data_IF_525941610678
#
_entry.id   IF_525941610678
#
_cell.length_a   1.000
_cell.length_b   1.000
_cell.length_c   1.000
_cell.angle_alpha   90.00
_cell.angle_beta   90.00
_cell.angle_gamma   90.00
#
_symmetry.space_group_name_H-M   'P 1'
#
loop_
_entity.id
_entity.type
_entity.pdbx_description
1 polymer ?
2 non-polymer ?
3 non-polymer ?
4 non-polymer ?
5 water ?
#
# COMPACT_ATOMS: atom_id res chain seq x y z
N UNK A 5 18.06 12.93 -36.03
CA UNK A 5 17.31 11.88 -35.32
C UNK A 5 17.95 11.51 -34.00
N UNK A 6 19.29 11.34 -33.95
CA UNK A 6 19.94 10.89 -32.70
C UNK A 6 19.89 11.96 -31.60
N UNK A 7 20.43 13.15 -31.87
CA UNK A 7 20.28 14.32 -30.97
C UNK A 7 18.80 14.66 -30.71
N UNK A 8 17.94 14.43 -31.71
CA UNK A 8 16.50 14.68 -31.56
C UNK A 8 15.79 13.62 -30.70
N UNK A 9 16.24 12.37 -30.79
CA UNK A 9 15.71 11.30 -29.96
C UNK A 9 16.24 11.44 -28.54
N UNK A 10 17.46 11.92 -28.38
CA UNK A 10 17.98 12.19 -27.04
C UNK A 10 17.11 13.25 -26.33
N UNK A 11 16.77 14.33 -27.03
CA UNK A 11 15.91 15.38 -26.47
C UNK A 11 14.58 14.79 -26.00
N UNK A 12 13.90 14.09 -26.91
CA UNK A 12 12.62 13.41 -26.65
C UNK A 12 12.70 12.48 -25.40
N UNK A 13 13.81 11.75 -25.28
CA UNK A 13 14.07 10.90 -24.13
C UNK A 13 14.26 11.73 -22.86
N UNK A 14 15.17 12.70 -22.88
CA UNK A 14 15.40 13.59 -21.72
C UNK A 14 14.09 14.24 -21.21
N UNK A 15 13.15 14.47 -22.14
CA UNK A 15 11.86 15.08 -21.83
C UNK A 15 11.04 14.21 -20.83
N UNK A 16 11.19 12.88 -20.92
CA UNK A 16 10.48 11.95 -20.07
C UNK A 16 11.32 11.42 -18.93
N UNK A 17 12.25 12.22 -18.42
CA UNK A 17 13.13 11.80 -17.35
C UNK A 17 13.21 12.84 -16.31
N UNK A 18 13.30 12.40 -15.08
CA UNK A 18 13.43 13.30 -13.93
C UNK A 18 14.35 12.63 -12.89
N UNK A 19 15.23 13.42 -12.28
CA UNK A 19 16.19 12.90 -11.30
C UNK A 19 16.41 13.82 -10.11
N UNK A 20 16.55 13.22 -8.91
CA UNK A 20 16.79 13.97 -7.67
C UNK A 20 17.74 13.19 -6.80
N UNK A 21 18.71 13.90 -6.21
CA UNK A 21 19.67 13.28 -5.28
C UNK A 21 19.00 13.27 -3.92
N UNK A 22 18.10 12.31 -3.71
CA UNK A 22 17.14 12.36 -2.60
C UNK A 22 17.61 11.71 -1.30
N UNK A 23 18.59 10.79 -1.41
CA UNK A 23 19.06 10.01 -0.24
C UNK A 23 20.52 10.36 0.16
N UNK A 24 20.72 10.80 1.41
CA UNK A 24 22.09 11.12 1.90
C UNK A 24 22.97 9.87 1.98
N UNK A 25 24.26 10.03 2.19
CA UNK A 25 25.17 8.86 2.20
C UNK A 25 24.73 7.96 3.35
N UNK A 26 24.43 8.61 4.46
CA UNK A 26 23.94 7.96 5.67
C UNK A 26 22.63 7.17 5.47
N UNK A 27 21.71 7.70 4.67
CA UNK A 27 20.45 6.98 4.38
C UNK A 27 20.67 5.84 3.44
N UNK A 28 21.52 6.06 2.44
CA UNK A 28 21.90 5.02 1.53
C UNK A 28 22.51 3.87 2.32
N UNK A 29 23.43 4.17 3.21
CA UNK A 29 24.04 3.11 4.03
C UNK A 29 23.01 2.31 4.86
N UNK A 30 21.98 2.99 5.38
CA UNK A 30 20.94 2.28 6.16
C UNK A 30 20.16 1.34 5.25
N UNK A 31 19.72 1.85 4.10
CA UNK A 31 18.99 1.05 3.13
C UNK A 31 19.88 -0.11 2.59
N UNK A 32 21.10 0.19 2.19
CA UNK A 32 22.05 -0.86 1.75
C UNK A 32 22.22 -2.03 2.79
N UNK A 33 22.23 -1.72 4.08
CA UNK A 33 22.27 -2.79 5.10
C UNK A 33 21.03 -3.70 5.04
N UNK A 34 19.86 -3.09 4.77
CA UNK A 34 18.63 -3.81 4.60
C UNK A 34 18.60 -4.67 3.35
N UNK A 35 19.08 -4.12 2.24
CA UNK A 35 19.26 -4.89 1.02
C UNK A 35 20.12 -6.13 1.30
N UNK A 36 21.22 -5.97 2.00
CA UNK A 36 22.05 -7.16 2.42
C UNK A 36 21.24 -8.23 3.19
N UNK A 37 20.40 -7.77 4.13
CA UNK A 37 19.45 -8.66 4.85
C UNK A 37 18.57 -9.48 3.94
N UNK A 38 17.96 -8.82 2.96
CA UNK A 38 17.14 -9.49 1.92
C UNK A 38 17.96 -10.60 1.19
N UNK A 39 19.21 -10.29 0.88
CA UNK A 39 20.12 -11.28 0.26
C UNK A 39 20.33 -12.46 1.22
N UNK A 40 20.62 -12.16 2.47
CA UNK A 40 20.76 -13.21 3.51
C UNK A 40 19.54 -14.07 3.73
N UNK A 41 18.36 -13.44 3.67
CA UNK A 41 17.10 -14.12 3.90
C UNK A 41 16.74 -15.03 2.78
N UNK A 42 16.93 -14.54 1.56
CA UNK A 42 16.75 -15.35 0.32
C UNK A 42 17.58 -16.57 0.37
N UNK A 43 18.82 -16.38 0.77
CA UNK A 43 19.79 -17.49 0.94
C UNK A 43 19.39 -18.51 2.07
N UNK A 44 18.59 -18.08 3.01
CA UNK A 44 18.11 -19.01 4.07
C UNK A 44 16.80 -19.73 3.68
N UNK A 45 16.32 -19.47 2.47
CA UNK A 45 15.10 -20.11 1.96
C UNK A 45 13.81 -19.58 2.55
N UNK A 46 13.81 -18.31 2.94
CA UNK A 46 12.72 -17.68 3.67
C UNK A 46 11.67 -17.03 2.78
N UNK A 47 11.88 -17.07 1.49
CA UNK A 47 11.03 -16.36 0.57
C UNK A 47 10.30 -17.34 -0.31
N UNK A 48 9.21 -16.89 -0.92
CA UNK A 48 8.42 -17.73 -1.79
C UNK A 48 9.11 -17.95 -3.19
N UNK A 49 8.76 -19.06 -3.82
CA UNK A 49 9.35 -19.53 -5.08
C UNK A 49 9.67 -18.40 -6.05
N UNK A 50 8.68 -17.57 -6.36
CA UNK A 50 8.77 -16.54 -7.38
C UNK A 50 9.26 -15.16 -6.88
N UNK A 51 9.76 -15.09 -5.65
CA UNK A 51 10.33 -13.85 -5.10
C UNK A 51 11.77 -13.63 -5.51
N UNK A 52 12.50 -14.71 -5.71
CA UNK A 52 13.94 -14.67 -6.02
C UNK A 52 14.20 -15.20 -7.45
N UNK A 53 14.72 -14.34 -8.31
CA UNK A 53 15.23 -14.74 -9.61
C UNK A 53 16.77 -14.65 -9.61
N UNK A 54 17.44 -15.78 -9.71
CA UNK A 54 18.90 -15.82 -9.70
C UNK A 54 19.46 -16.02 -11.10
N UNK A 55 20.18 -15.02 -11.60
CA UNK A 55 20.93 -15.18 -12.86
C UNK A 55 22.40 -14.95 -12.59
N UNK A 56 23.28 -15.32 -13.54
CA UNK A 56 24.74 -15.27 -13.24
C UNK A 56 25.30 -13.95 -12.63
N UNK A 57 25.09 -12.82 -13.26
CA UNK A 57 25.62 -11.58 -12.68
C UNK A 57 24.52 -10.63 -12.13
N UNK A 58 23.35 -11.18 -11.85
CA UNK A 58 22.16 -10.39 -11.54
C UNK A 58 21.20 -11.29 -10.70
N UNK A 59 20.87 -10.84 -9.52
CA UNK A 59 19.77 -11.46 -8.77
C UNK A 59 18.66 -10.48 -8.72
N UNK A 60 17.42 -10.98 -8.79
CA UNK A 60 16.24 -10.11 -8.67
C UNK A 60 15.32 -10.63 -7.57
N UNK A 61 14.79 -9.70 -6.77
CA UNK A 61 13.90 -10.02 -5.66
C UNK A 61 12.62 -9.24 -5.81
N UNK A 62 11.51 -9.94 -6.02
CA UNK A 62 10.20 -9.34 -6.32
C UNK A 62 9.25 -9.25 -5.09
N UNK A 63 8.81 -8.05 -4.75
CA UNK A 63 7.92 -7.86 -3.62
C UNK A 63 6.69 -7.16 -4.05
N UNK A 64 5.56 -7.51 -3.42
CA UNK A 64 4.29 -6.84 -3.65
C UNK A 64 3.61 -7.56 -4.77
N UNK A 65 4.23 -7.50 -5.95
CA UNK A 65 3.78 -8.17 -7.15
C UNK A 65 5.00 -8.69 -7.94
N UNK A 66 4.78 -9.78 -8.67
CA UNK A 66 5.80 -10.33 -9.56
C UNK A 66 5.17 -10.67 -10.88
N UNK A 67 6.01 -10.94 -11.87
CA UNK A 67 5.57 -11.31 -13.22
C UNK A 67 6.52 -12.42 -13.78
N UNK A 68 6.02 -13.21 -14.73
CA UNK A 68 6.71 -14.38 -15.29
C UNK A 68 8.14 -14.12 -15.79
N UNK A 76 6.71 -17.18 -20.99
CA UNK A 76 6.83 -18.11 -22.12
C UNK A 76 6.35 -17.47 -23.45
N UNK A 77 7.24 -16.70 -24.07
CA UNK A 77 6.96 -15.99 -25.33
C UNK A 77 7.29 -14.52 -25.12
N UNK A 78 7.90 -13.84 -26.12
CA UNK A 78 8.39 -12.47 -25.88
C UNK A 78 7.24 -11.47 -25.67
N UNK A 79 7.36 -10.61 -24.67
CA UNK A 79 6.27 -9.69 -24.31
C UNK A 79 4.97 -10.37 -23.85
N UNK A 80 5.08 -11.60 -23.31
CA UNK A 80 3.94 -12.33 -22.81
C UNK A 80 4.02 -12.48 -21.29
N UNK A 81 4.54 -11.46 -20.64
CA UNK A 81 4.59 -11.43 -19.21
C UNK A 81 3.15 -11.52 -18.61
N UNK A 82 3.03 -12.24 -17.52
CA UNK A 82 1.77 -12.44 -16.84
C UNK A 82 2.03 -12.28 -15.37
N UNK A 83 1.16 -11.52 -14.66
CA UNK A 83 1.23 -11.45 -13.18
C UNK A 83 0.91 -12.78 -12.56
N UNK A 84 1.52 -13.04 -11.40
CA UNK A 84 1.24 -14.23 -10.61
C UNK A 84 0.13 -13.91 -9.63
N UNK A 85 -0.63 -14.95 -9.17
CA UNK A 85 -1.52 -14.77 -8.03
C UNK A 85 -0.79 -14.03 -6.93
N UNK A 86 -1.25 -12.79 -6.59
CA UNK A 86 -0.57 -12.17 -5.45
C UNK A 86 -0.77 -13.07 -4.21
N UNK A 87 0.32 -13.29 -3.48
CA UNK A 87 0.44 -14.40 -2.56
C UNK A 87 1.55 -15.33 -3.02
N UNK A 88 1.88 -15.29 -4.32
CA UNK A 88 3.04 -16.06 -4.85
C UNK A 88 4.37 -15.39 -4.52
N UNK A 89 4.39 -14.04 -4.50
CA UNK A 89 5.57 -13.26 -4.14
C UNK A 89 5.44 -12.64 -2.75
N UNK A 90 6.55 -12.32 -2.10
CA UNK A 90 6.47 -11.83 -0.74
C UNK A 90 5.99 -10.42 -0.71
N UNK A 91 5.55 -10.02 0.47
CA UNK A 91 5.13 -8.66 0.77
C UNK A 91 6.28 -7.67 0.63
N UNK A 92 6.00 -6.50 0.10
CA UNK A 92 6.91 -5.35 0.19
C UNK A 92 7.29 -5.18 1.66
N UNK A 93 8.59 -5.25 1.99
CA UNK A 93 8.94 -5.21 3.42
C UNK A 93 8.79 -3.83 4.00
N UNK A 94 8.78 -3.78 5.35
CA UNK A 94 8.52 -2.56 6.10
C UNK A 94 9.58 -1.48 5.84
N UNK A 95 10.84 -1.86 5.86
CA UNK A 95 11.92 -0.90 5.56
C UNK A 95 11.78 -0.27 4.13
N UNK A 96 11.30 -1.01 3.14
CA UNK A 96 11.04 -0.37 1.83
C UNK A 96 10.02 0.74 1.95
N UNK A 97 8.89 0.43 2.57
CA UNK A 97 7.82 1.43 2.80
C UNK A 97 8.30 2.69 3.52
N UNK A 98 9.08 2.48 4.58
CA UNK A 98 9.40 3.56 5.53
C UNK A 98 10.69 4.29 5.17
N UNK A 99 11.68 3.55 4.72
CA UNK A 99 12.95 4.19 4.33
C UNK A 99 12.90 4.76 2.93
N UNK A 100 12.12 4.14 2.04
CA UNK A 100 12.20 4.49 0.61
C UNK A 100 10.93 5.12 0.07
N UNK A 101 9.83 4.39 0.09
CA UNK A 101 8.58 4.86 -0.54
C UNK A 101 8.05 6.09 0.18
N UNK A 102 8.24 6.13 1.49
CA UNK A 102 7.75 7.25 2.26
C UNK A 102 8.44 8.52 1.82
N UNK A 103 9.75 8.44 1.64
CA UNK A 103 10.51 9.61 1.21
C UNK A 103 10.12 10.10 -0.19
N UNK A 104 9.80 9.18 -1.08
CA UNK A 104 9.32 9.52 -2.41
C UNK A 104 7.96 10.21 -2.34
N UNK A 105 7.07 9.69 -1.50
CA UNK A 105 5.76 10.34 -1.22
C UNK A 105 5.94 11.71 -0.59
N UNK A 106 6.79 11.81 0.41
CA UNK A 106 7.10 13.11 1.07
C UNK A 106 7.51 14.20 0.09
N UNK A 107 8.43 13.86 -0.82
CA UNK A 107 8.99 14.85 -1.77
C UNK A 107 8.22 14.91 -3.11
N UNK A 108 6.99 14.40 -3.12
CA UNK A 108 6.02 14.61 -4.21
C UNK A 108 6.43 14.02 -5.58
N UNK A 109 7.25 12.98 -5.55
CA UNK A 109 7.72 12.26 -6.74
C UNK A 109 6.64 11.36 -7.29
N UNK A 110 5.97 10.66 -6.37
CA UNK A 110 4.76 9.89 -6.66
C UNK A 110 3.76 10.08 -5.52
N UNK A 111 2.44 9.95 -5.83
CA UNK A 111 1.44 9.97 -4.76
C UNK A 111 1.42 8.73 -3.83
N UNK A 112 1.01 8.96 -2.57
CA UNK A 112 0.65 7.90 -1.63
C UNK A 112 -0.27 6.90 -2.29
N UNK A 113 0.07 5.63 -2.12
CA UNK A 113 -0.72 4.53 -2.63
C UNK A 113 -0.40 4.08 -4.06
N UNK A 114 0.37 4.88 -4.81
CA UNK A 114 0.84 4.48 -6.18
C UNK A 114 1.48 3.12 -6.20
N UNK A 115 2.47 2.93 -5.35
CA UNK A 115 3.37 1.79 -5.45
C UNK A 115 2.73 0.55 -4.89
N UNK A 116 2.78 -0.55 -5.65
CA UNK A 116 2.42 -1.87 -5.12
C UNK A 116 3.37 -2.96 -5.60
N UNK A 117 4.53 -2.54 -6.13
CA UNK A 117 5.56 -3.46 -6.68
C UNK A 117 6.93 -2.85 -6.43
N UNK A 118 7.77 -3.60 -5.72
CA UNK A 118 9.14 -3.22 -5.45
C UNK A 118 10.02 -4.40 -5.82
N UNK A 119 10.96 -4.14 -6.73
CA UNK A 119 11.89 -5.18 -7.26
C UNK A 119 13.30 -4.71 -6.96
N UNK A 120 14.06 -5.54 -6.29
CA UNK A 120 15.45 -5.23 -6.01
C UNK A 120 16.29 -6.02 -7.04
N UNK A 121 17.02 -5.32 -7.91
CA UNK A 121 18.05 -5.94 -8.76
C UNK A 121 19.40 -5.76 -8.13
N UNK A 122 20.09 -6.85 -7.83
CA UNK A 122 21.40 -6.81 -7.26
C UNK A 122 22.42 -7.21 -8.31
N UNK A 123 23.30 -6.29 -8.65
CA UNK A 123 24.31 -6.51 -9.72
C UNK A 123 25.70 -6.79 -9.16
N UNK A 124 26.29 -7.87 -9.62
CA UNK A 124 27.75 -8.11 -9.42
C UNK A 124 28.53 -7.27 -10.45
N UNK A 125 29.85 -7.04 -10.21
CA UNK A 125 30.67 -6.32 -11.18
C UNK A 125 30.62 -7.00 -12.51
N UNK A 126 30.43 -6.23 -13.58
CA UNK A 126 30.30 -6.80 -14.88
C UNK A 126 28.93 -7.40 -15.13
N UNK A 127 27.99 -7.19 -14.21
CA UNK A 127 26.60 -7.59 -14.44
C UNK A 127 25.97 -6.57 -15.34
N UNK A 128 24.76 -6.87 -15.82
CA UNK A 128 24.10 -6.01 -16.77
C UNK A 128 22.64 -6.43 -16.93
N UNK A 129 21.91 -5.71 -17.77
CA UNK A 129 20.56 -6.11 -18.14
C UNK A 129 20.38 -5.75 -19.60
N UNK A 130 19.92 -6.71 -20.39
CA UNK A 130 19.80 -6.47 -21.83
C UNK A 130 18.60 -5.62 -22.18
N UNK A 131 18.68 -5.08 -23.39
CA UNK A 131 17.72 -4.17 -23.94
C UNK A 131 16.30 -4.64 -23.66
N UNK A 132 15.48 -3.74 -23.13
CA UNK A 132 14.05 -4.03 -22.87
C UNK A 132 13.28 -2.74 -22.70
N UNK A 133 11.95 -2.86 -22.78
CA UNK A 133 11.04 -1.85 -22.26
C UNK A 133 10.28 -2.46 -21.03
N UNK A 134 10.18 -1.70 -19.94
CA UNK A 134 9.38 -2.18 -18.79
C UNK A 134 7.98 -2.42 -19.34
N UNK A 135 7.46 -3.65 -19.19
CA UNK A 135 6.32 -4.05 -19.97
C UNK A 135 5.09 -3.20 -19.70
N UNK A 136 4.60 -2.62 -20.75
CA UNK A 136 3.55 -1.61 -20.66
C UNK A 136 2.18 -2.22 -20.34
N UNK A 137 2.04 -3.53 -20.56
CA UNK A 137 0.82 -4.24 -20.28
C UNK A 137 0.69 -4.70 -18.79
N UNK A 138 1.79 -4.64 -18.05
CA UNK A 138 1.86 -5.00 -16.63
C UNK A 138 1.89 -3.75 -15.78
N UNK A 139 2.68 -2.75 -16.18
CA UNK A 139 2.94 -1.63 -15.32
C UNK A 139 2.39 -0.34 -15.88
N UNK A 140 1.75 0.42 -14.99
CA UNK A 140 1.42 1.79 -15.23
C UNK A 140 2.70 2.61 -15.24
N UNK A 141 2.60 3.84 -15.66
CA UNK A 141 3.69 4.75 -15.59
C UNK A 141 3.37 5.81 -14.56
N UNK A 142 4.40 6.42 -13.95
CA UNK A 142 5.83 6.28 -14.23
C UNK A 142 6.54 5.18 -13.50
N UNK A 143 7.73 4.86 -14.02
CA UNK A 143 8.64 3.92 -13.38
C UNK A 143 9.62 4.73 -12.57
N UNK A 144 9.87 4.27 -11.35
CA UNK A 144 10.67 5.00 -10.39
C UNK A 144 11.76 4.05 -9.99
N UNK A 145 13.01 4.49 -10.03
CA UNK A 145 14.14 3.66 -9.64
C UNK A 145 15.02 4.42 -8.70
N UNK A 146 15.54 3.75 -7.69
CA UNK A 146 16.48 4.34 -6.73
C UNK A 146 17.76 3.48 -6.62
N UNK A 147 18.91 4.14 -6.63
CA UNK A 147 20.19 3.41 -6.77
C UNK A 147 21.01 3.32 -5.51
N UNK A 148 21.69 2.20 -5.32
CA UNK A 148 22.50 2.02 -4.13
C UNK A 148 23.85 1.37 -4.41
N UNK A 149 24.70 1.41 -3.39
CA UNK A 149 26.10 0.87 -3.42
C UNK A 149 27.09 1.61 -4.31
N UNK A 150 26.72 1.93 -5.54
CA UNK A 150 27.64 2.66 -6.41
C UNK A 150 26.98 3.41 -7.55
N UNK A 151 27.78 4.26 -8.18
CA UNK A 151 27.32 4.99 -9.36
C UNK A 151 27.45 4.08 -10.59
N UNK A 152 26.64 4.37 -11.59
CA UNK A 152 26.64 3.65 -12.82
C UNK A 152 25.96 4.48 -13.85
N UNK A 153 25.41 3.82 -14.86
CA UNK A 153 24.77 4.51 -15.96
C UNK A 153 23.65 3.66 -16.53
N UNK A 154 22.56 4.32 -16.95
CA UNK A 154 21.48 3.68 -17.64
C UNK A 154 21.45 4.16 -19.09
N UNK A 155 21.53 3.24 -20.05
CA UNK A 155 21.60 3.58 -21.48
C UNK A 155 20.21 3.48 -22.11
N UNK A 156 19.98 4.22 -23.18
CA UNK A 156 18.67 4.24 -23.88
C UNK A 156 18.88 4.14 -25.38
N UNK A 157 18.14 3.26 -26.03
CA UNK A 157 18.30 2.99 -27.43
C UNK A 157 19.46 2.02 -27.55
N UNK A 158 19.15 0.74 -27.36
CA UNK A 158 20.15 -0.24 -27.08
C UNK A 158 20.38 -1.15 -28.27
N UNK A 159 20.13 -0.60 -29.47
CA UNK A 159 20.50 -1.23 -30.74
C UNK A 159 21.97 -1.70 -30.79
N UNK A 160 22.88 -0.92 -30.18
CA UNK A 160 24.35 -1.23 -30.19
C UNK A 160 24.73 -2.57 -29.54
N UNK A 161 23.93 -3.06 -28.61
CA UNK A 161 24.18 -4.36 -27.95
C UNK A 161 23.99 -5.54 -28.90
N UNK A 162 23.20 -5.34 -29.94
CA UNK A 162 22.85 -6.41 -30.87
C UNK A 162 23.37 -6.20 -32.29
N UNK A 163 23.46 -4.94 -32.77
CA UNK A 163 24.05 -4.65 -34.11
C UNK A 163 25.33 -3.77 -34.05
N UNK A 164 26.42 -4.31 -33.45
CA UNK A 164 27.65 -3.54 -33.17
C UNK A 164 28.49 -3.08 -34.39
N UNK A 165 28.32 -3.68 -35.57
CA UNK A 165 29.00 -3.12 -36.75
C UNK A 165 28.39 -1.74 -37.02
N UNK A 166 27.07 -1.68 -37.24
CA UNK A 166 26.41 -0.43 -37.58
C UNK A 166 26.60 0.68 -36.50
N UNK A 167 26.47 0.31 -35.21
CA UNK A 167 26.54 1.31 -34.11
C UNK A 167 27.08 0.73 -32.78
N UNK A 168 27.77 1.57 -32.00
CA UNK A 168 28.39 1.13 -30.74
C UNK A 168 28.12 2.02 -29.50
N UNK A 169 27.31 3.09 -29.66
CA UNK A 169 26.92 3.95 -28.53
C UNK A 169 25.40 4.04 -28.44
N UNK A 170 24.89 4.27 -27.22
CA UNK A 170 23.45 4.46 -27.06
C UNK A 170 22.95 5.82 -27.53
N UNK A 171 21.66 5.89 -27.79
CA UNK A 171 20.98 7.15 -28.11
C UNK A 171 21.15 8.17 -26.96
N UNK A 172 21.12 7.68 -25.72
CA UNK A 172 21.52 8.48 -24.56
C UNK A 172 22.09 7.59 -23.45
N UNK A 173 23.01 8.16 -22.66
CA UNK A 173 23.58 7.52 -21.48
C UNK A 173 23.43 8.44 -20.33
N UNK A 174 22.79 7.96 -19.27
CA UNK A 174 22.33 8.77 -18.16
C UNK A 174 23.04 8.29 -16.91
N UNK A 175 23.87 9.17 -16.30
CA UNK A 175 24.50 8.75 -15.05
C UNK A 175 23.46 8.49 -13.97
N UNK A 176 23.67 7.43 -13.16
CA UNK A 176 22.78 7.10 -12.04
C UNK A 176 23.59 6.94 -10.75
N UNK A 177 23.64 8.02 -9.96
CA UNK A 177 24.44 8.05 -8.76
C UNK A 177 23.78 7.27 -7.61
N UNK A 178 24.62 6.79 -6.70
CA UNK A 178 24.18 6.25 -5.43
C UNK A 178 23.30 7.28 -4.74
N UNK A 179 22.12 6.85 -4.30
CA UNK A 179 21.17 7.74 -3.66
C UNK A 179 20.30 8.56 -4.59
N UNK A 180 20.45 8.40 -5.91
CA UNK A 180 19.63 9.17 -6.85
C UNK A 180 18.38 8.42 -7.22
N UNK A 181 17.37 9.20 -7.56
CA UNK A 181 16.10 8.69 -7.97
C UNK A 181 15.89 9.06 -9.39
N UNK A 182 15.50 8.08 -10.18
CA UNK A 182 15.23 8.30 -11.56
C UNK A 182 13.82 7.94 -11.88
N UNK A 183 13.15 8.77 -12.64
CA UNK A 183 11.72 8.61 -12.85
C UNK A 183 11.45 8.66 -14.32
N UNK A 184 11.02 7.55 -14.92
CA UNK A 184 10.77 7.49 -16.36
C UNK A 184 9.30 7.61 -16.73
N UNK A 185 9.02 8.36 -17.79
CA UNK A 185 7.65 8.50 -18.30
C UNK A 185 7.63 8.89 -19.75
N UNK A 186 6.43 8.91 -20.33
CA UNK A 186 6.23 9.26 -21.72
C UNK A 186 7.27 8.57 -22.64
N UNK A 187 7.97 9.38 -23.43
CA UNK A 187 8.88 8.84 -24.45
C UNK A 187 9.90 7.83 -23.89
N UNK A 188 10.60 8.21 -22.82
CA UNK A 188 11.67 7.37 -22.17
C UNK A 188 11.24 6.03 -21.56
N UNK A 189 9.95 5.90 -21.26
CA UNK A 189 9.42 4.66 -20.70
C UNK A 189 8.71 3.82 -21.75
N UNK A 190 8.18 4.48 -22.78
CA UNK A 190 7.25 3.85 -23.71
C UNK A 190 7.79 3.60 -25.08
N UNK A 191 8.57 4.54 -25.63
CA UNK A 191 8.92 4.50 -27.07
C UNK A 191 10.40 4.22 -27.32
N UNK A 192 11.13 3.78 -26.31
CA UNK A 192 12.54 3.47 -26.43
C UNK A 192 12.95 2.47 -25.40
N UNK A 193 13.97 1.67 -25.73
CA UNK A 193 14.53 0.68 -24.82
C UNK A 193 15.50 1.32 -23.87
N UNK A 194 15.72 0.65 -22.73
CA UNK A 194 16.84 0.97 -21.85
C UNK A 194 17.60 -0.30 -21.53
N UNK A 195 18.85 -0.13 -21.13
CA UNK A 195 19.71 -1.25 -20.78
C UNK A 195 20.82 -0.77 -19.89
N UNK A 196 21.66 -1.69 -19.45
CA UNK A 196 22.86 -1.35 -18.70
C UNK A 196 23.96 -2.16 -19.25
N UNK A 197 25.12 -1.55 -19.41
CA UNK A 197 26.30 -2.23 -19.95
C UNK A 197 27.21 -2.76 -18.85
N UNK A 198 27.79 -3.97 -19.06
CA UNK A 198 28.81 -4.56 -18.17
C UNK A 198 29.91 -3.60 -17.76
N UNK A 199 30.28 -2.72 -18.67
CA UNK A 199 31.40 -1.82 -18.44
C UNK A 199 31.04 -0.72 -17.47
N UNK A 200 29.74 -0.41 -17.35
CA UNK A 200 29.28 0.62 -16.41
C UNK A 200 28.98 0.10 -15.01
N UNK A 201 29.12 -1.20 -14.79
CA UNK A 201 29.00 -1.77 -13.44
C UNK A 201 30.38 -2.29 -13.01
N UNK A 202 31.13 -1.38 -12.36
CA UNK A 202 32.53 -1.58 -12.01
C UNK A 202 32.64 -2.22 -10.65
N UNK A 203 31.65 -1.97 -9.81
CA UNK A 203 31.57 -2.60 -8.50
C UNK A 203 30.11 -2.89 -8.21
N UNK A 204 29.86 -3.60 -7.12
CA UNK A 204 28.52 -4.00 -6.76
C UNK A 204 27.60 -2.80 -6.87
N UNK A 205 26.50 -2.99 -7.57
CA UNK A 205 25.41 -2.02 -7.64
C UNK A 205 24.08 -2.70 -7.32
N UNK A 206 23.16 -1.97 -6.69
CA UNK A 206 21.81 -2.46 -6.52
C UNK A 206 20.86 -1.36 -6.81
N UNK A 207 19.71 -1.71 -7.31
CA UNK A 207 18.68 -0.71 -7.58
C UNK A 207 17.35 -1.24 -7.09
N UNK A 208 16.52 -0.31 -6.58
CA UNK A 208 15.15 -0.63 -6.20
C UNK A 208 14.15 -0.02 -7.16
N UNK A 209 13.34 -0.85 -7.82
CA UNK A 209 12.37 -0.37 -8.80
C UNK A 209 10.91 -0.35 -8.23
N UNK A 210 10.36 0.84 -8.16
CA UNK A 210 9.05 1.04 -7.52
C UNK A 210 8.02 1.35 -8.56
N UNK A 211 7.03 0.46 -8.67
CA UNK A 211 6.04 0.57 -9.74
C UNK A 211 4.62 0.25 -9.25
N UNK A 212 3.66 0.62 -10.08
CA UNK A 212 2.30 0.31 -9.89
C UNK A 212 1.84 -0.62 -11.01
N UNK A 213 1.31 -1.80 -10.66
CA UNK A 213 0.78 -2.69 -11.68
C UNK A 213 -0.58 -2.18 -12.14
N UNK A 214 -0.93 -2.48 -13.39
CA UNK A 214 -2.23 -2.14 -13.92
C UNK A 214 -3.29 -3.00 -13.30
N UNK A 215 -4.50 -2.43 -13.12
CA UNK A 215 -5.57 -3.21 -12.61
C UNK A 215 -5.91 -4.29 -13.65
N UNK A 216 -6.04 -3.88 -14.90
CA UNK A 216 -6.39 -4.81 -15.98
C UNK A 216 -5.14 -5.46 -16.65
N UNK A 217 -4.05 -5.57 -15.90
CA UNK A 217 -2.91 -6.38 -16.29
C UNK A 217 -3.29 -7.86 -16.40
N UNK A 218 -2.89 -8.53 -17.51
CA UNK A 218 -3.08 -9.98 -17.68
C UNK A 218 -2.41 -10.79 -16.58
N UNK A 219 -3.04 -11.90 -16.22
CA UNK A 219 -2.79 -12.57 -14.97
C UNK A 219 -2.89 -14.07 -15.19
N UNK A 220 -2.11 -14.85 -14.45
CA UNK A 220 -2.25 -16.31 -14.48
C UNK A 220 -3.36 -16.74 -13.52
N UNK A 221 -4.47 -17.23 -14.10
N UNK B 4 -15.51 -0.81 42.35
CA UNK B 4 -14.06 -0.79 41.96
C UNK B 4 -13.80 -1.34 40.53
N UNK B 5 -14.53 -2.37 40.11
CA UNK B 5 -14.19 -3.10 38.84
C UNK B 5 -14.42 -2.31 37.53
N UNK B 6 -15.55 -1.59 37.45
CA UNK B 6 -15.88 -0.82 36.23
C UNK B 6 -14.96 0.36 36.04
N UNK B 7 -14.70 1.10 37.13
CA UNK B 7 -13.76 2.25 37.12
C UNK B 7 -12.35 1.85 36.69
N UNK B 8 -11.94 0.67 37.13
CA UNK B 8 -10.62 0.16 36.79
C UNK B 8 -10.57 -0.33 35.34
N UNK B 9 -11.71 -0.83 34.82
CA UNK B 9 -11.78 -1.27 33.45
C UNK B 9 -11.84 -0.06 32.51
N UNK B 10 -12.52 1.00 32.93
CA UNK B 10 -12.51 2.22 32.13
C UNK B 10 -11.08 2.76 31.97
N UNK B 11 -10.33 2.78 33.06
CA UNK B 11 -8.92 3.25 33.01
C UNK B 11 -8.13 2.42 32.02
N UNK B 12 -8.17 1.09 32.18
CA UNK B 12 -7.49 0.13 31.28
C UNK B 12 -7.88 0.36 29.81
N UNK B 13 -9.15 0.64 29.56
CA UNK B 13 -9.63 0.95 28.21
C UNK B 13 -9.05 2.27 27.70
N UNK B 14 -9.21 3.35 28.47
CA UNK B 14 -8.66 4.68 28.06
C UNK B 14 -7.13 4.60 27.73
N UNK B 15 -6.44 3.68 28.41
CA UNK B 15 -5.02 3.44 28.26
C UNK B 15 -4.67 3.01 26.84
N UNK B 16 -5.59 2.31 26.16
CA UNK B 16 -5.41 1.88 24.76
C UNK B 16 -6.19 2.67 23.72
N UNK B 17 -6.37 3.97 23.97
CA UNK B 17 -7.11 4.84 23.08
C UNK B 17 -6.40 6.12 22.84
N UNK B 18 -6.50 6.60 21.61
CA UNK B 18 -5.93 7.84 21.21
C UNK B 18 -6.85 8.55 20.24
N UNK B 19 -6.95 9.86 20.36
CA UNK B 19 -7.80 10.66 19.48
C UNK B 19 -7.23 12.00 19.10
N UNK B 20 -7.51 12.42 17.86
CA UNK B 20 -7.12 13.75 17.42
C UNK B 20 -8.09 14.30 16.39
N UNK B 21 -8.33 15.60 16.48
CA UNK B 21 -9.22 16.30 15.57
C UNK B 21 -8.41 16.68 14.35
N UNK B 22 -8.18 15.73 13.46
CA UNK B 22 -7.17 15.87 12.38
C UNK B 22 -7.67 16.50 11.08
N UNK B 23 -8.99 16.43 10.83
CA UNK B 23 -9.58 16.88 9.56
C UNK B 23 -10.46 18.13 9.72
N UNK B 24 -10.14 19.22 9.02
CA UNK B 24 -10.97 20.46 9.08
C UNK B 24 -12.37 20.24 8.50
N UNK B 25 -13.26 21.19 8.68
CA UNK B 25 -14.63 21.02 8.16
C UNK B 25 -14.57 20.93 6.62
N UNK B 26 -13.72 21.80 6.04
CA UNK B 26 -13.45 21.83 4.57
C UNK B 26 -12.88 20.50 4.05
N UNK B 27 -12.00 19.85 4.80
CA UNK B 27 -11.46 18.51 4.39
C UNK B 27 -12.49 17.42 4.54
N UNK B 28 -13.24 17.48 5.64
CA UNK B 28 -14.32 16.51 5.86
C UNK B 28 -15.31 16.61 4.72
N UNK B 29 -15.69 17.81 4.34
CA UNK B 29 -16.61 17.97 3.22
C UNK B 29 -16.04 17.37 1.89
N UNK B 30 -14.74 17.52 1.64
CA UNK B 30 -14.13 16.96 0.41
C UNK B 30 -14.22 15.44 0.43
N UNK B 31 -13.84 14.85 1.55
CA UNK B 31 -13.91 13.41 1.72
C UNK B 31 -15.37 12.91 1.67
N UNK B 32 -16.26 13.54 2.44
CA UNK B 32 -17.70 13.20 2.38
C UNK B 32 -18.27 13.18 0.92
N UNK B 33 -17.85 14.11 0.07
CA UNK B 33 -18.31 14.08 -1.34
C UNK B 33 -17.86 12.81 -2.06
N UNK B 34 -16.63 12.35 -1.73
CA UNK B 34 -16.07 11.11 -2.28
C UNK B 34 -16.80 9.88 -1.76
N UNK B 35 -17.09 9.85 -0.45
CA UNK B 35 -17.91 8.79 0.12
C UNK B 35 -19.25 8.69 -0.63
N UNK B 36 -19.90 9.82 -0.88
CA UNK B 36 -21.14 9.82 -1.70
C UNK B 36 -20.96 9.15 -3.07
N UNK B 37 -19.85 9.48 -3.73
CA UNK B 37 -19.46 8.91 -4.99
C UNK B 37 -19.38 7.37 -4.93
N UNK B 38 -18.72 6.84 -3.89
CA UNK B 38 -18.65 5.38 -3.63
C UNK B 38 -20.07 4.77 -3.51
N UNK B 39 -20.96 5.48 -2.83
CA UNK B 39 -22.38 5.06 -2.71
C UNK B 39 -23.03 5.03 -4.09
N UNK B 40 -22.84 6.08 -4.84
CA UNK B 40 -23.35 6.14 -6.23
C UNK B 40 -22.78 5.06 -7.15
N UNK B 41 -21.49 4.76 -7.00
CA UNK B 41 -20.83 3.78 -7.83
C UNK B 41 -21.31 2.38 -7.51
N UNK B 42 -21.42 2.08 -6.23
CA UNK B 42 -21.95 0.78 -5.77
C UNK B 42 -23.30 0.54 -6.36
N UNK B 43 -24.13 1.56 -6.29
CA UNK B 43 -25.50 1.55 -6.85
C UNK B 43 -25.52 1.37 -8.39
N UNK B 44 -24.44 1.73 -9.07
CA UNK B 44 -24.36 1.53 -10.53
C UNK B 44 -23.77 0.14 -10.91
N UNK B 45 -23.47 -0.68 -9.89
CA UNK B 45 -22.99 -2.06 -10.12
C UNK B 45 -21.55 -2.13 -10.56
N UNK B 46 -20.76 -1.14 -10.16
CA UNK B 46 -19.38 -0.96 -10.60
C UNK B 46 -18.36 -1.69 -9.74
N UNK B 47 -18.82 -2.34 -8.69
CA UNK B 47 -17.92 -2.93 -7.71
C UNK B 47 -18.11 -4.42 -7.70
N UNK B 48 -17.10 -5.11 -7.19
CA UNK B 48 -17.13 -6.57 -7.16
C UNK B 48 -18.06 -7.11 -6.05
N UNK B 49 -18.56 -8.33 -6.26
CA UNK B 49 -19.54 -8.98 -5.42
C UNK B 49 -19.36 -8.69 -3.94
N UNK B 50 -18.15 -8.93 -3.41
CA UNK B 50 -17.86 -8.85 -1.98
C UNK B 50 -17.38 -7.50 -1.49
N UNK B 51 -17.48 -6.46 -2.34
CA UNK B 51 -17.12 -5.08 -1.95
C UNK B 51 -18.24 -4.37 -1.16
N UNK B 52 -19.48 -4.71 -1.47
CA UNK B 52 -20.65 -4.04 -0.92
C UNK B 52 -21.43 -5.02 -0.04
N UNK B 53 -21.54 -4.68 1.25
CA UNK B 53 -22.44 -5.39 2.16
C UNK B 53 -23.62 -4.47 2.55
N UNK B 54 -24.81 -4.82 2.12
CA UNK B 54 -26.00 -4.01 2.38
C UNK B 54 -26.85 -4.63 3.49
N UNK B 55 -26.98 -3.90 4.61
CA UNK B 55 -27.91 -4.30 5.67
C UNK B 55 -28.93 -3.18 5.86
N UNK B 56 -30.04 -3.46 6.59
CA UNK B 56 -31.10 -2.44 6.75
C UNK B 56 -30.67 -1.00 7.14
N UNK B 57 -29.93 -0.83 8.23
CA UNK B 57 -29.51 0.53 8.62
C UNK B 57 -28.01 0.81 8.51
N UNK B 58 -27.33 0.02 7.68
CA UNK B 58 -25.87 0.01 7.62
C UNK B 58 -25.49 -0.58 6.24
N UNK B 59 -24.71 0.17 5.47
CA UNK B 59 -24.01 -0.41 4.29
C UNK B 59 -22.55 -0.42 4.58
N UNK B 60 -21.86 -1.44 4.09
CA UNK B 60 -20.41 -1.53 4.25
C UNK B 60 -19.76 -1.71 2.87
N UNK B 61 -18.66 -1.00 2.66
CA UNK B 61 -17.89 -1.06 1.43
C UNK B 61 -16.46 -1.44 1.77
N UNK B 62 -16.02 -2.61 1.29
CA UNK B 62 -14.69 -3.17 1.60
C UNK B 62 -13.64 -2.93 0.47
N UNK B 63 -12.53 -2.26 0.80
CA UNK B 63 -11.48 -2.02 -0.16
C UNK B 63 -10.18 -2.54 0.33
N UNK B 64 -9.36 -3.01 -0.60
CA UNK B 64 -8.00 -3.47 -0.30
C UNK B 64 -8.07 -4.92 0.02
N UNK B 65 -8.78 -5.21 1.11
CA UNK B 65 -9.04 -6.54 1.60
C UNK B 65 -10.47 -6.62 2.17
N UNK B 66 -11.06 -7.81 2.08
CA UNK B 66 -12.37 -8.07 2.68
C UNK B 66 -12.31 -9.39 3.41
N UNK B 67 -13.32 -9.64 4.23
CA UNK B 67 -13.44 -10.87 5.00
C UNK B 67 -14.91 -11.30 5.00
N UNK B 68 -15.15 -12.60 5.20
CA UNK B 68 -16.51 -13.21 5.12
C UNK B 68 -17.56 -12.51 5.99
N UNK B 77 -19.09 -20.39 11.05
CA UNK B 77 -19.24 -20.29 12.50
C UNK B 77 -18.80 -18.94 13.07
N UNK B 78 -19.16 -18.67 14.34
CA UNK B 78 -18.78 -17.41 14.97
C UNK B 78 -17.26 -17.31 15.14
N UNK B 79 -16.69 -16.15 14.83
CA UNK B 79 -15.24 -15.96 14.87
C UNK B 79 -14.47 -16.82 13.87
N UNK B 80 -15.12 -17.21 12.76
CA UNK B 80 -14.49 -17.97 11.70
C UNK B 80 -14.36 -17.13 10.43
N UNK B 81 -14.11 -15.84 10.61
CA UNK B 81 -13.87 -14.94 9.49
C UNK B 81 -12.67 -15.46 8.66
N UNK B 82 -12.77 -15.32 7.35
CA UNK B 82 -11.73 -15.76 6.43
C UNK B 82 -11.56 -14.66 5.41
N UNK B 83 -10.30 -14.29 5.10
CA UNK B 83 -10.02 -13.36 3.98
C UNK B 83 -10.39 -13.98 2.65
N UNK B 84 -10.81 -13.13 1.71
CA UNK B 84 -11.08 -13.54 0.35
C UNK B 84 -9.81 -13.40 -0.50
N UNK B 85 -9.72 -14.17 -1.63
CA UNK B 85 -8.67 -13.92 -2.62
C UNK B 85 -8.63 -12.44 -2.93
N UNK B 86 -7.49 -11.76 -2.62
CA UNK B 86 -7.46 -10.34 -2.99
C UNK B 86 -7.57 -10.28 -4.54
N UNK B 87 -8.44 -9.39 -5.01
CA UNK B 87 -9.00 -9.48 -6.34
C UNK B 87 -10.50 -9.70 -6.26
N UNK B 88 -10.99 -10.23 -5.13
CA UNK B 88 -12.46 -10.34 -4.89
C UNK B 88 -13.09 -9.01 -4.49
N UNK B 89 -12.33 -8.19 -3.74
CA UNK B 89 -12.79 -6.86 -3.33
C UNK B 89 -12.04 -5.79 -4.13
N UNK B 90 -12.61 -4.59 -4.24
CA UNK B 90 -11.98 -3.57 -5.06
C UNK B 90 -10.79 -2.99 -4.37
N UNK B 91 -9.97 -2.33 -5.16
CA UNK B 91 -8.79 -1.58 -4.72
C UNK B 91 -9.17 -0.41 -3.83
N UNK B 92 -8.37 -0.17 -2.78
CA UNK B 92 -8.46 1.08 -2.00
C UNK B 92 -8.39 2.22 -3.01
N UNK B 93 -9.41 3.06 -3.04
CA UNK B 93 -9.35 4.12 -4.06
C UNK B 93 -8.30 5.17 -3.79
N UNK B 94 -8.01 5.95 -4.82
CA UNK B 94 -6.99 6.95 -4.78
C UNK B 94 -7.30 8.03 -3.75
N UNK B 95 -8.53 8.55 -3.73
CA UNK B 95 -8.89 9.58 -2.74
C UNK B 95 -8.68 9.07 -1.27
N UNK B 96 -8.88 7.80 -1.00
CA UNK B 96 -8.59 7.30 0.35
C UNK B 96 -7.15 7.47 0.69
N UNK B 97 -6.27 7.00 -0.23
CA UNK B 97 -4.83 7.12 -0.07
C UNK B 97 -4.37 8.55 0.15
N UNK B 98 -4.90 9.47 -0.63
CA UNK B 98 -4.36 10.83 -0.71
C UNK B 98 -5.02 11.80 0.24
N UNK B 99 -6.33 11.68 0.39
CA UNK B 99 -7.06 12.54 1.33
C UNK B 99 -6.99 12.05 2.77
N UNK B 100 -6.91 10.74 2.98
CA UNK B 100 -7.06 10.19 4.34
C UNK B 100 -5.81 9.53 4.86
N UNK B 101 -5.32 8.48 4.19
CA UNK B 101 -4.17 7.70 4.71
C UNK B 101 -2.93 8.56 4.74
N UNK B 102 -2.78 9.40 3.73
CA UNK B 102 -1.59 10.22 3.63
C UNK B 102 -1.51 11.15 4.82
N UNK B 103 -2.62 11.76 5.19
CA UNK B 103 -2.64 12.64 6.35
C UNK B 103 -2.30 11.93 7.68
N UNK B 104 -2.76 10.70 7.84
CA UNK B 104 -2.47 9.88 8.99
C UNK B 104 -0.97 9.55 9.04
N UNK B 105 -0.39 9.21 7.89
CA UNK B 105 1.09 9.00 7.77
C UNK B 105 1.88 10.28 8.06
N UNK B 106 1.49 11.38 7.47
CA UNK B 106 2.15 12.67 7.71
C UNK B 106 2.15 13.07 9.21
N UNK B 107 1.04 12.86 9.91
CA UNK B 107 0.94 13.23 11.34
C UNK B 107 1.33 12.10 12.29
N UNK B 108 2.03 11.09 11.78
CA UNK B 108 2.71 10.04 12.59
C UNK B 108 1.77 9.17 13.46
N UNK B 109 0.54 8.98 12.99
CA UNK B 109 -0.46 8.15 13.62
C UNK B 109 -0.21 6.70 13.35
N UNK B 110 0.08 6.41 12.09
CA UNK B 110 0.55 5.10 11.65
C UNK B 110 1.68 5.26 10.63
N UNK B 111 2.59 4.28 10.54
CA UNK B 111 3.64 4.33 9.50
C UNK B 111 3.14 4.09 8.06
N UNK B 112 3.85 4.69 7.10
CA UNK B 112 3.70 4.39 5.67
C UNK B 112 3.73 2.88 5.45
N UNK B 113 2.76 2.40 4.68
CA UNK B 113 2.68 0.99 4.33
C UNK B 113 1.87 0.11 5.29
N UNK B 114 1.58 0.61 6.48
CA UNK B 114 0.70 -0.10 7.45
C UNK B 114 -0.60 -0.54 6.82
N UNK B 115 -1.33 0.39 6.23
CA UNK B 115 -2.71 0.13 5.84
C UNK B 115 -2.80 -0.64 4.56
N UNK B 116 -3.61 -1.70 4.54
CA UNK B 116 -3.97 -2.40 3.31
C UNK B 116 -5.44 -2.79 3.29
N UNK B 117 -6.25 -2.18 4.16
CA UNK B 117 -7.70 -2.45 4.28
C UNK B 117 -8.38 -1.17 4.69
N UNK B 118 -9.34 -0.73 3.86
CA UNK B 118 -10.17 0.41 4.15
C UNK B 118 -11.61 -0.01 3.98
N UNK B 119 -12.41 0.15 5.04
CA UNK B 119 -13.82 -0.26 5.06
C UNK B 119 -14.64 0.99 5.39
N UNK B 120 -15.60 1.32 4.55
CA UNK B 120 -16.46 2.45 4.76
C UNK B 120 -17.79 1.87 5.30
N UNK B 121 -18.12 2.19 6.54
CA UNK B 121 -19.47 1.90 7.09
C UNK B 121 -20.29 3.15 6.94
N UNK B 122 -21.40 3.05 6.21
CA UNK B 122 -22.34 4.13 6.07
C UNK B 122 -23.61 3.85 6.91
N UNK B 123 -23.83 4.69 7.90
CA UNK B 123 -24.97 4.52 8.84
C UNK B 123 -26.14 5.45 8.51
N UNK B 124 -27.32 4.87 8.37
CA UNK B 124 -28.57 5.65 8.40
C UNK B 124 -28.90 6.01 9.86
N UNK B 125 -29.77 7.03 10.08
CA UNK B 125 -30.20 7.36 11.45
C UNK B 125 -30.76 6.14 12.12
N UNK B 126 -30.40 5.92 13.37
CA UNK B 126 -30.89 4.76 14.10
C UNK B 126 -30.19 3.48 13.69
N UNK B 127 -29.15 3.59 12.87
CA UNK B 127 -28.33 2.45 12.55
C UNK B 127 -27.42 2.20 13.72
N UNK B 128 -26.70 1.09 13.68
CA UNK B 128 -25.86 0.70 14.79
C UNK B 128 -24.98 -0.45 14.37
N UNK B 129 -24.13 -0.89 15.30
CA UNK B 129 -23.35 -2.09 15.11
C UNK B 129 -23.28 -2.79 16.44
N UNK B 130 -23.59 -4.08 16.44
CA UNK B 130 -23.63 -4.83 17.68
C UNK B 130 -22.26 -5.19 18.19
N UNK B 131 -22.24 -5.52 19.47
CA UNK B 131 -21.06 -5.82 20.22
C UNK B 131 -20.17 -6.74 19.45
N UNK B 132 -18.90 -6.39 19.38
CA UNK B 132 -17.90 -7.21 18.73
C UNK B 132 -16.53 -6.77 19.15
N UNK B 133 -15.55 -7.64 18.84
CA UNK B 133 -14.15 -7.26 18.78
C UNK B 133 -13.65 -7.37 17.29
N UNK B 134 -12.94 -6.36 16.82
CA UNK B 134 -12.36 -6.44 15.45
C UNK B 134 -11.48 -7.70 15.45
N UNK B 135 -11.76 -8.63 14.54
CA UNK B 135 -11.25 -9.96 14.70
C UNK B 135 -9.73 -9.99 14.72
N UNK B 136 -9.19 -10.52 15.78
CA UNK B 136 -7.77 -10.47 16.03
C UNK B 136 -6.98 -11.42 15.14
N UNK B 137 -7.65 -12.40 14.54
CA UNK B 137 -7.03 -13.35 13.66
C UNK B 137 -6.90 -12.86 12.20
N UNK B 138 -7.61 -11.77 11.88
CA UNK B 138 -7.58 -11.14 10.57
C UNK B 138 -6.73 -9.88 10.61
N UNK B 139 -6.89 -9.06 11.65
CA UNK B 139 -6.29 -7.74 11.69
C UNK B 139 -5.23 -7.58 12.74
N UNK B 140 -4.12 -7.02 12.33
CA UNK B 140 -3.11 -6.54 13.24
C UNK B 140 -3.66 -5.34 13.96
N UNK B 141 -2.94 -4.91 14.97
CA UNK B 141 -3.30 -3.69 15.65
C UNK B 141 -2.22 -2.66 15.36
N UNK B 142 -2.57 -1.36 15.44
CA UNK B 142 -3.85 -0.79 15.90
C UNK B 142 -4.91 -0.63 14.84
N UNK B 143 -6.14 -0.44 15.30
CA UNK B 143 -7.28 -0.12 14.45
C UNK B 143 -7.45 1.38 14.45
N UNK B 144 -7.68 1.95 13.28
CA UNK B 144 -7.72 3.37 13.09
C UNK B 144 -9.05 3.65 12.43
N UNK B 145 -9.80 4.59 12.99
CA UNK B 145 -11.10 4.96 12.44
C UNK B 145 -11.18 6.45 12.31
N UNK B 146 -11.79 6.93 11.23
CA UNK B 146 -11.99 8.37 10.99
C UNK B 146 -13.47 8.63 10.67
N UNK B 147 -14.05 9.64 11.32
CA UNK B 147 -15.50 9.83 11.29
C UNK B 147 -15.97 10.97 10.41
N UNK B 148 -17.11 10.78 9.76
CA UNK B 148 -17.62 11.81 8.86
C UNK B 148 -19.10 12.00 8.97
N UNK B 149 -19.56 13.09 8.34
CA UNK B 149 -20.98 13.54 8.36
C UNK B 149 -21.54 14.02 9.70
N UNK B 150 -21.29 13.31 10.79
CA UNK B 150 -21.78 13.75 12.07
C UNK B 150 -21.05 13.20 13.27
N UNK B 151 -21.33 13.81 14.42
CA UNK B 151 -20.76 13.34 15.67
C UNK B 151 -21.61 12.16 16.18
N UNK B 152 -20.96 11.31 16.99
CA UNK B 152 -21.62 10.18 17.57
C UNK B 152 -20.79 9.73 18.75
N UNK B 153 -20.93 8.45 19.09
CA UNK B 153 -20.24 7.88 20.24
C UNK B 153 -19.95 6.40 20.02
N UNK B 154 -18.79 5.95 20.49
CA UNK B 154 -18.41 4.55 20.45
C UNK B 154 -18.38 4.00 21.88
N UNK B 155 -19.14 2.93 22.14
CA UNK B 155 -19.27 2.38 23.51
C UNK B 155 -18.34 1.19 23.66
N UNK B 156 -17.95 0.89 24.90
CA UNK B 156 -17.05 -0.24 25.20
C UNK B 156 -17.59 -1.04 26.37
N UNK B 157 -17.61 -2.36 26.22
CA UNK B 157 -18.15 -3.23 27.23
C UNK B 157 -19.63 -3.23 26.99
N UNK B 158 -20.04 -4.04 26.03
CA UNK B 158 -21.37 -3.91 25.47
C UNK B 158 -22.31 -5.02 25.94
N UNK B 159 -22.03 -5.54 27.13
CA UNK B 159 -22.92 -6.46 27.83
C UNK B 159 -24.38 -5.95 27.92
N UNK B 160 -24.54 -4.62 28.09
CA UNK B 160 -25.89 -3.98 28.26
C UNK B 160 -26.84 -4.19 27.07
N UNK B 161 -26.30 -4.37 25.88
CA UNK B 161 -27.11 -4.60 24.67
C UNK B 161 -27.85 -5.94 24.71
N UNK B 162 -27.31 -6.89 25.45
CA UNK B 162 -27.83 -8.25 25.50
C UNK B 162 -28.40 -8.66 26.85
N UNK B 163 -27.83 -8.19 27.97
CA UNK B 163 -28.37 -8.49 29.32
C UNK B 163 -28.88 -7.23 30.09
N UNK B 164 -29.93 -6.58 29.57
CA UNK B 164 -30.43 -5.29 30.11
C UNK B 164 -31.06 -5.32 31.55
N UNK B 165 -31.47 -6.47 32.08
CA UNK B 165 -31.86 -6.49 33.50
C UNK B 165 -30.60 -6.17 34.32
N UNK B 166 -29.56 -6.99 34.17
CA UNK B 166 -28.33 -6.83 34.96
C UNK B 166 -27.64 -5.44 34.78
N UNK B 167 -27.59 -4.92 33.56
CA UNK B 167 -26.90 -3.62 33.29
C UNK B 167 -27.45 -2.87 32.05
N UNK B 168 -27.39 -1.53 32.06
CA UNK B 168 -27.89 -0.70 30.94
C UNK B 168 -26.92 0.43 30.43
N UNK B 169 -25.71 0.52 31.01
CA UNK B 169 -24.72 1.51 30.58
C UNK B 169 -23.43 0.78 30.19
N UNK B 170 -22.65 1.37 29.23
CA UNK B 170 -21.36 0.74 28.87
C UNK B 170 -20.28 1.00 29.91
N UNK B 171 -19.27 0.15 29.91
CA UNK B 171 -18.07 0.37 30.71
C UNK B 171 -17.40 1.73 30.40
N UNK B 172 -17.40 2.13 29.11
CA UNK B 172 -17.03 3.48 28.74
C UNK B 172 -17.75 3.92 27.45
N UNK B 173 -18.01 5.23 27.34
CA UNK B 173 -18.62 5.85 26.14
C UNK B 173 -17.73 6.97 25.71
N UNK B 174 -17.32 6.94 24.43
CA UNK B 174 -16.30 7.79 23.90
C UNK B 174 -16.88 8.64 22.75
N UNK B 175 -16.96 9.97 22.94
CA UNK B 175 -17.48 10.78 21.83
C UNK B 175 -16.58 10.68 20.61
N UNK B 176 -17.20 10.61 19.42
CA UNK B 176 -16.46 10.56 18.14
C UNK B 176 -16.95 11.66 17.20
N UNK B 177 -16.21 12.76 17.17
CA UNK B 177 -16.59 13.92 16.35
C UNK B 177 -16.29 13.72 14.85
N UNK B 178 -17.04 14.43 14.00
CA UNK B 178 -16.77 14.56 12.61
C UNK B 178 -15.35 15.07 12.45
N UNK B 179 -14.57 14.39 11.61
CA UNK B 179 -13.19 14.74 11.41
C UNK B 179 -12.21 14.22 12.44
N UNK B 180 -12.69 13.46 13.43
CA UNK B 180 -11.79 12.93 14.47
C UNK B 180 -11.28 11.58 14.08
N UNK B 181 -10.11 11.29 14.59
CA UNK B 181 -9.47 10.03 14.38
C UNK B 181 -9.36 9.31 15.70
N UNK B 182 -9.76 8.06 15.70
CA UNK B 182 -9.68 7.24 16.87
C UNK B 182 -8.81 6.04 16.59
N UNK B 183 -7.94 5.72 17.52
CA UNK B 183 -6.95 4.71 17.32
C UNK B 183 -7.01 3.75 18.49
N UNK B 184 -7.43 2.51 18.25
CA UNK B 184 -7.51 1.51 19.33
C UNK B 184 -6.32 0.54 19.36
N UNK B 185 -5.85 0.21 20.57
CA UNK B 185 -4.80 -0.77 20.78
C UNK B 185 -4.85 -1.40 22.18
N UNK B 186 -4.01 -2.39 22.40
CA UNK B 186 -3.92 -3.09 23.66
C UNK B 186 -5.29 -3.45 24.22
N UNK B 187 -5.55 -3.01 25.45
CA UNK B 187 -6.78 -3.39 26.15
C UNK B 187 -8.03 -3.10 25.33
N UNK B 188 -8.17 -1.86 24.85
CA UNK B 188 -9.38 -1.40 24.10
C UNK B 188 -9.68 -2.08 22.76
N UNK B 189 -8.68 -2.72 22.15
CA UNK B 189 -8.86 -3.43 20.88
C UNK B 189 -8.96 -4.92 21.07
N UNK B 190 -8.37 -5.43 22.17
CA UNK B 190 -8.18 -6.85 22.36
C UNK B 190 -9.05 -7.49 23.43
N UNK B 191 -9.23 -6.81 24.57
CA UNK B 191 -9.79 -7.46 25.75
C UNK B 191 -11.16 -6.91 26.13
N UNK B 192 -11.80 -6.18 25.23
CA UNK B 192 -13.12 -5.63 25.49
C UNK B 192 -13.82 -5.41 24.16
N UNK B 193 -15.14 -5.50 24.19
CA UNK B 193 -15.97 -5.23 23.03
C UNK B 193 -16.21 -3.75 22.84
N UNK B 194 -16.53 -3.38 21.60
CA UNK B 194 -17.05 -2.08 21.33
C UNK B 194 -18.32 -2.21 20.52
N UNK B 195 -19.15 -1.19 20.58
CA UNK B 195 -20.39 -1.17 19.82
C UNK B 195 -20.85 0.26 19.58
N UNK B 196 -21.96 0.42 18.88
CA UNK B 196 -22.58 1.72 18.73
C UNK B 196 -24.04 1.53 18.94
N UNK B 197 -24.65 2.47 19.64
CA UNK B 197 -26.08 2.41 19.95
C UNK B 197 -26.89 3.22 18.94
N UNK B 198 -28.10 2.72 18.58
CA UNK B 198 -29.08 3.43 17.72
C UNK B 198 -29.34 4.85 18.15
N UNK B 199 -29.32 5.07 19.45
CA UNK B 199 -29.63 6.36 20.00
C UNK B 199 -28.52 7.38 19.79
N UNK B 200 -27.28 6.91 19.58
CA UNK B 200 -26.14 7.78 19.30
C UNK B 200 -25.91 8.09 17.79
N UNK B 201 -26.72 7.50 16.91
CA UNK B 201 -26.70 7.87 15.48
C UNK B 201 -28.01 8.59 15.12
N UNK B 202 -27.96 9.92 15.23
CA UNK B 202 -29.13 10.79 15.14
C UNK B 202 -29.34 11.25 13.73
N UNK B 203 -28.26 11.31 13.00
CA UNK B 203 -28.30 11.64 11.58
C UNK B 203 -27.25 10.77 10.88
N UNK B 204 -27.24 10.84 9.57
CA UNK B 204 -26.32 10.06 8.76
C UNK B 204 -24.89 10.21 9.32
N UNK B 205 -24.26 9.07 9.56
CA UNK B 205 -22.87 9.02 9.96
C UNK B 205 -22.13 8.03 9.05
N UNK B 206 -20.87 8.33 8.74
CA UNK B 206 -20.04 7.38 8.02
C UNK B 206 -18.70 7.35 8.66
N UNK B 207 -18.09 6.20 8.62
CA UNK B 207 -16.78 6.05 9.21
C UNK B 207 -15.92 5.25 8.26
N UNK B 208 -14.63 5.62 8.22
CA UNK B 208 -13.63 4.89 7.44
C UNK B 208 -12.69 4.15 8.35
N UNK B 209 -12.66 2.82 8.26
CA UNK B 209 -11.80 2.00 9.11
C UNK B 209 -10.52 1.51 8.38
N UNK B 210 -9.37 1.96 8.87
CA UNK B 210 -8.11 1.71 8.23
C UNK B 210 -7.34 0.73 9.01
N UNK B 211 -7.07 -0.42 8.39
CA UNK B 211 -6.42 -1.51 9.10
C UNK B 211 -5.40 -2.22 8.26
N UNK B 212 -4.59 -3.03 8.94
CA UNK B 212 -3.62 -3.90 8.32
C UNK B 212 -3.99 -5.33 8.58
N UNK B 213 -4.18 -6.12 7.52
CA UNK B 213 -4.45 -7.54 7.72
C UNK B 213 -3.17 -8.27 8.08
N UNK B 214 -3.31 -9.37 8.83
CA UNK B 214 -2.17 -10.21 9.16
C UNK B 214 -1.67 -10.97 7.94
N UNK B 215 -0.36 -11.21 7.88
CA UNK B 215 0.19 -12.01 6.77
C UNK B 215 -0.33 -13.43 6.94
N UNK B 216 -0.26 -13.95 8.17
CA UNK B 216 -0.70 -15.31 8.47
C UNK B 216 -2.22 -15.40 8.79
N UNK B 217 -3.00 -14.41 8.37
CA UNK B 217 -4.46 -14.47 8.48
C UNK B 217 -4.99 -15.62 7.64
N UNK B 218 -5.87 -16.46 8.23
CA UNK B 218 -6.58 -17.49 7.48
C UNK B 218 -7.37 -16.95 6.29
N UNK B 219 -7.40 -17.74 5.23
CA UNK B 219 -7.75 -17.28 3.89
C UNK B 219 -8.54 -18.36 3.17
N UNK B 220 -9.47 -17.97 2.30
CA UNK B 220 -10.20 -18.94 1.46
C UNK B 220 -9.43 -19.29 0.17
N UNK B 221 -9.11 -20.57 -0.05
CA UNK B 221 -8.41 -21.02 -1.28
C UNK B 221 -9.24 -20.71 -2.53
X LIG C 1 13.57 -1.59 -16.98
X LIG D 1 14.36 -3.03 -15.00
X LIG D 1 13.19 -2.75 -15.50
X LIG D 1 14.60 -4.03 -14.23
X LIG D 1 15.51 -2.13 -15.36
X LIG D 1 15.36 -1.40 -16.31
X LIG D 1 16.83 -2.05 -14.59
X LIG D 1 17.26 -0.58 -14.41
X LIG D 1 18.38 -0.40 -13.38
X LIG D 1 19.01 -1.41 -12.95
X LIG D 1 18.68 0.76 -12.99
X LIG E 1 11.31 -4.78 7.28
X LIG F 1 2.61 4.76 -1.20
X LIG G 1 16.03 -18.41 -8.83
X LIG H 1 8.35 -12.29 -10.72
X LIG I 1 12.17 -5.77 -13.01
X LIG J 1 8.83 -3.21 -9.02
X LIG K 1 5.09 2.17 -12.51
X LIG L 1 21.99 -10.57 -4.56
X LIG M 1 13.97 1.62 -15.14
X LIG N 1 -15.01 -2.69 15.25
X LIG O 1 -15.99 -2.02 13.01
X LIG O 1 -14.90 -2.63 13.33
X LIG O 1 -16.58 -2.22 11.92
X LIG O 1 -16.57 -1.06 13.98
X LIG O 1 -16.36 -1.32 15.13
X LIG O 1 -17.33 0.24 13.69
X LIG O 1 -16.98 1.27 14.79
X LIG O 1 -17.09 2.75 14.42
X LIG O 1 -18.04 3.21 13.73
X LIG O 1 -16.17 3.50 14.88
X LIG P 1 -10.35 8.02 -6.51
X LIG Q 1 -11.17 1.33 -5.88
X LIG R 1 -16.60 -6.78 26.82
X LIG S 1 -5.90 -1.63 -2.44
X LIG T 1 -0.71 17.85 6.67
X LIG U 1 -12.75 23.41 11.26
X LIG V 1 -16.03 -8.58 3.05
X LIG W 1 -5.05 0.46 35.12
X LIG X 1 -2.17 0.98 24.07
X LIG Y 1 -11.64 -4.39 18.82
X LIG Z 1 -4.59 3.92 21.03
X LIG AA 1 -2.00 -3.36 20.38
X LIG BA 1 -15.81 -3.49 9.50
X LIG CA 1 -13.23 0.86 15.53
#
# INVERSE_FOLDING_TARGET
GQQLQKEEEARKVKSGIRQMRLFSQDECAKIEARIDEVVSRAEKGLYNEHTVDRAPLRNKYFFGEGYTYGAQLQKRGPGQERLYPPGDVDEIPEWVHQLVIQKLVEHRVIPEGFVNSAVINDYQPGGCIVSHVDPIHIFERPIVSVSFFSDSALCFGCKFQFKPIRVSEPVLSLPVRRGSVTVLSGYAADEITHCIRPQDIKERRAVIILRKTRLDAPRLET
GQQLQKEEEARKVKSGIRQMRLFSQDECAKIEARIDEVVSRAEKGLYNEHTVDRAPLRNKYFFGEGYTYGAQLQKRGPGQERLYPPGDVDEIPEWVHQLVIQKLVEHRVIPEGFVNSAVINDYQPGGCIVSHVDPIHIFERPIVSVSFFSDSALCFGCKFQFKPIRVSEPVLSLPVRRGSVTVLSGYAADEITHCIRPQDIKERRAVIILRKTRLDAPRLET
MN MN
AKG C1 O1 O2 C2 O5 C3 C4 C5 O3 O4
UNX UNK
UNX UNK
UNX UNK
UNX UNK
UNX UNK
UNX UNK
UNX UNK
UNX UNK
UNX UNK
MN MN
AKG C1 O1 O2 C2 O5 C3 C4 C5 O3 O4
UNX UNK
UNX UNK
UNX UNK
UNX UNK
UNX UNK
UNX UNK
UNX UNK
UNX UNK
UNX UNK
UNX UNK
UNX UNK
UNX UNK
UNX UNK
UNX UNK
#
